data_IF_234411563122
#
_entry.id   IF_234411563122
#
_cell.length_a   1.000
_cell.length_b   1.000
_cell.length_c   1.000
_cell.angle_alpha   90.00
_cell.angle_beta   90.00
_cell.angle_gamma   90.00
#
_symmetry.space_group_name_H-M   'P 1'
#
loop_
_entity.id
_entity.type
_entity.pdbx_description
1 polymer ?
#
# COMPACT_ATOMS: atom_id res chain seq x y z
N UNK A 1 -29.70 29.51 15.35
CA UNK A 1 -29.62 28.15 16.31
C UNK A 1 -28.46 28.29 17.25
N UNK A 2 -28.30 27.58 18.47
CA UNK A 2 -27.74 27.76 19.57
C UNK A 2 -26.63 26.43 19.45
N UNK A 3 -25.47 27.07 19.73
CA UNK A 3 -24.27 25.85 19.22
C UNK A 3 -24.38 24.95 20.83
N UNK A 4 -24.61 23.66 20.48
CA UNK A 4 -24.62 22.34 22.04
C UNK A 4 -23.26 22.32 22.21
N UNK A 5 -22.85 21.94 23.42
CA UNK A 5 -21.96 21.44 24.08
C UNK A 5 -22.14 19.67 24.54
N UNK A 6 -21.48 18.98 24.54
CA UNK A 6 -21.68 17.34 25.49
C UNK A 6 -20.75 17.05 25.63
N UNK A 7 -20.32 16.58 26.78
CA UNK A 7 -19.12 15.99 27.25
C UNK A 7 -19.68 14.14 27.39
N UNK A 8 -18.60 13.63 26.82
CA UNK A 8 -19.04 12.30 27.35
C UNK A 8 -18.17 11.53 27.70
N UNK A 9 -18.48 10.41 28.75
CA UNK A 9 -17.42 9.69 29.22
C UNK A 9 -16.07 9.14 29.19
N UNK A 10 -16.45 8.46 27.84
CA UNK A 10 -15.40 8.08 26.91
C UNK A 10 -15.82 8.03 25.20
N UNK A 11 -15.00 7.93 24.33
CA UNK A 11 -14.35 7.78 22.62
C UNK A 11 -16.17 7.26 22.37
N UNK A 12 -16.52 5.84 22.94
CA UNK A 12 -17.71 4.77 22.54
C UNK A 12 -19.04 5.50 22.54
N UNK A 13 -19.06 6.16 24.10
CA UNK A 13 -20.53 7.20 24.08
C UNK A 13 -20.48 8.38 23.40
N UNK A 14 -19.37 8.79 23.11
CA UNK A 14 -19.04 10.15 22.10
C UNK A 14 -19.96 9.61 20.82
N UNK A 15 -19.23 8.18 20.30
CA UNK A 15 -19.58 7.95 19.07
C UNK A 15 -21.37 7.45 18.58
N UNK A 16 -21.60 7.05 19.81
CA UNK A 16 -23.13 6.26 20.09
C UNK A 16 -24.01 7.71 20.17
N UNK A 17 -23.34 8.34 20.81
CA UNK A 17 -23.95 10.18 21.26
C UNK A 17 -24.43 10.55 19.60
N UNK A 18 -23.00 10.78 18.69
CA UNK A 18 -22.98 11.08 17.63
C UNK A 18 -23.90 10.42 16.59
N UNK A 19 -24.32 9.28 16.67
CA UNK A 19 -24.90 8.38 15.83
C UNK A 19 -26.10 8.14 16.13
N UNK A 20 -26.68 8.52 17.08
CA UNK A 20 -28.45 8.74 17.64
C UNK A 20 -28.49 10.02 17.14
N UNK A 21 -28.03 11.51 17.31
CA UNK A 21 -27.82 12.56 16.98
C UNK A 21 -28.44 12.55 15.23
N UNK A 22 -27.14 11.91 15.06
CA UNK A 22 -27.48 11.90 12.97
C UNK A 22 -28.82 10.86 12.53
N UNK A 23 -29.20 10.14 13.35
CA UNK A 23 -30.32 9.14 13.23
C UNK A 23 -31.33 9.85 13.56
N UNK A 24 -31.53 10.89 14.29
CA UNK A 24 -32.82 11.69 14.96
C UNK A 24 -33.02 12.73 13.71
N UNK A 25 -31.84 13.60 13.16
CA UNK A 25 -31.79 14.20 11.59
C UNK A 25 -32.26 13.84 10.84
N UNK A 26 -31.93 12.49 10.56
CA UNK A 26 -32.54 11.82 9.07
C UNK A 26 -33.83 11.28 9.41
N UNK A 27 -34.28 10.81 10.97
CA UNK A 27 -35.83 10.55 10.68
C UNK A 27 -36.97 11.86 10.59
N UNK A 28 -35.96 13.35 11.01
CA UNK A 28 -36.72 14.56 10.86
C UNK A 28 -36.60 14.79 9.07
N UNK A 29 -36.04 14.41 8.68
CA UNK A 29 -35.95 14.48 7.05
C UNK A 29 -34.44 15.12 6.76
N UNK A 30 -33.65 14.93 7.68
CA UNK A 30 -32.06 15.76 6.61
C UNK A 30 -31.72 14.21 5.89
N UNK A 31 -31.21 14.75 5.39
CA UNK A 31 -30.45 13.64 4.23
C UNK A 31 -28.98 13.40 4.79
N UNK A 32 -28.68 12.36 4.86
CA UNK A 32 -26.86 11.88 5.64
C UNK A 32 -26.07 12.32 4.69
N UNK A 33 -25.82 13.18 3.58
CA UNK A 33 -25.06 13.95 3.23
C UNK A 33 -24.91 15.29 3.27
N UNK A 34 -25.73 15.92 4.08
CA UNK A 34 -26.28 16.98 4.59
C UNK A 34 -25.66 17.10 5.91
N UNK A 35 -24.51 15.72 6.52
CA UNK A 35 -23.98 16.27 8.38
C UNK A 35 -22.60 15.63 7.87
N UNK A 36 -22.03 16.51 8.27
CA UNK A 36 -20.96 16.54 8.86
C UNK A 36 -20.03 16.09 10.04
N UNK A 37 -19.05 14.70 10.27
CA UNK A 37 -18.55 14.71 11.79
C UNK A 37 -17.12 15.20 11.64
N UNK A 38 -16.61 16.37 12.06
CA UNK A 38 -15.37 16.38 12.20
C UNK A 38 -14.90 16.60 13.29
N UNK A 39 -13.12 15.92 13.29
CA UNK A 39 -12.79 15.09 14.27
C UNK A 39 -10.55 15.28 13.89
N UNK A 40 -10.11 15.83 14.76
CA UNK A 40 -8.74 16.47 15.28
C UNK A 40 -7.36 15.50 13.95
N UNK A 41 -7.56 14.00 14.62
CA UNK A 41 -6.94 12.89 14.17
C UNK A 41 -7.90 11.82 13.85
N UNK A 42 -7.10 11.05 12.33
CA UNK A 42 -7.76 9.78 12.06
C UNK A 42 -7.82 8.87 13.11
N UNK A 43 -7.34 8.57 14.04
CA UNK A 43 -7.73 7.78 14.96
C UNK A 43 -9.03 8.10 15.69
N UNK A 44 -9.67 9.25 15.57
CA UNK A 44 -11.13 9.62 16.42
C UNK A 44 -11.80 8.99 15.54
N UNK A 45 -11.65 8.95 14.26
CA UNK A 45 -12.84 8.12 13.28
C UNK A 45 -13.50 6.58 13.47
N UNK A 46 -12.49 5.71 14.22
CA UNK A 46 -13.27 4.56 14.51
C UNK A 46 -14.38 4.51 15.51
N UNK A 47 -14.72 4.45 16.75
CA UNK A 47 -15.51 4.61 17.20
C UNK A 47 -16.76 5.58 17.06
N UNK A 48 -16.73 6.52 16.16
CA UNK A 48 -18.14 7.01 15.11
C UNK A 48 -18.24 6.12 14.41
N UNK A 49 -17.18 5.58 13.17
CA UNK A 49 -17.73 4.84 12.21
C UNK A 49 -18.48 3.46 12.65
N UNK A 50 -17.70 2.83 13.97
CA UNK A 50 -18.28 1.70 14.87
C UNK A 50 -19.80 2.02 14.59
N UNK A 51 -20.44 3.31 15.51
CA UNK A 51 -21.49 3.19 16.26
C UNK A 51 -22.62 3.50 15.27
N UNK A 52 -21.79 4.60 13.71
CA UNK A 52 -22.72 4.37 12.43
C UNK A 52 -23.73 3.08 12.10
N UNK A 53 -21.81 2.26 11.86
CA UNK A 53 -22.23 0.88 11.18
C UNK A 53 -23.50 0.29 12.01
N UNK A 54 -23.47 0.49 13.50
CA UNK A 54 -24.44 -0.10 14.60
C UNK A 54 -25.53 -0.13 14.47
N UNK A 55 -25.66 1.33 13.78
CA UNK A 55 -27.03 2.08 13.34
C UNK A 55 -27.77 1.59 12.06
N UNK A 56 -26.83 1.88 11.29
CA UNK A 56 -26.88 1.03 9.60
C UNK A 56 -27.15 2.66 9.03
N UNK A 57 -25.98 3.10 9.49
CA UNK A 57 -26.45 4.74 9.13
C UNK A 57 -25.43 4.88 7.47
N UNK A 58 -25.85 5.13 6.56
CA UNK A 58 -24.33 5.23 5.46
C UNK A 58 -23.21 6.80 5.76
N UNK A 59 -22.47 6.12 5.89
CA UNK A 59 -21.09 6.74 5.43
C UNK A 59 -19.66 7.17 4.91
N UNK A 60 -19.04 8.25 4.73
CA UNK A 60 -18.10 8.07 3.86
C UNK A 60 -16.71 8.59 4.89
N UNK A 61 -15.83 8.10 4.94
CA UNK A 61 -14.45 8.52 5.45
C UNK A 61 -13.31 9.41 4.37
N UNK A 62 -13.70 10.78 4.41
CA UNK A 62 -12.52 11.77 4.01
C UNK A 62 -10.96 11.38 4.69
N UNK A 63 -10.11 11.34 3.95
CA UNK A 63 -9.25 11.51 4.70
C UNK A 63 -8.47 10.37 5.68
N UNK A 64 -9.13 8.95 5.62
CA UNK A 64 -8.73 7.72 6.58
C UNK A 64 -6.98 7.78 5.79
N UNK A 65 -6.89 6.07 6.46
CA UNK A 65 -5.33 5.53 5.85
C UNK A 65 -5.82 5.36 3.91
N UNK A 66 -4.59 6.26 3.53
CA UNK A 66 -5.17 6.16 1.85
C UNK A 66 -4.95 5.25 1.51
N UNK A 67 -6.06 4.68 0.65
CA UNK A 67 -5.85 3.50 -0.26
C UNK A 67 -5.00 2.89 -0.91
N UNK A 68 -4.25 4.23 -1.32
CA UNK A 68 -2.00 3.87 -1.71
C UNK A 68 -1.51 3.60 -0.85
N UNK A 69 -1.49 4.04 0.51
CA UNK A 69 -0.86 4.12 1.54
C UNK A 69 -0.81 2.46 2.24
N UNK A 70 -1.60 1.59 1.77
CA UNK A 70 -2.01 0.33 2.43
C UNK A 70 -0.65 -0.44 1.74
N UNK A 71 0.37 -1.00 2.10
CA UNK A 71 1.53 -1.93 1.61
C UNK A 71 1.43 -2.96 0.61
N UNK A 72 0.04 -3.83 0.46
CA UNK A 72 -0.17 -4.65 -0.84
C UNK A 72 -0.46 -3.77 -1.73
N UNK A 73 -1.58 -2.49 -1.94
CA UNK A 73 -1.35 -1.33 -2.95
C UNK A 73 0.14 -0.64 -3.52
N UNK A 74 0.70 -0.26 -2.45
CA UNK A 74 2.11 -0.02 -2.64
C UNK A 74 3.28 -0.96 -3.38
N UNK A 75 2.58 -2.54 -3.01
CA UNK A 75 3.48 -3.25 -3.30
C UNK A 75 3.39 -3.79 -5.08
N UNK A 76 1.64 -3.73 -5.08
CA UNK A 76 1.31 -3.97 -6.74
C UNK A 76 1.67 -3.21 -7.23
N UNK A 77 1.86 -1.76 -7.04
CA UNK A 77 2.17 -0.73 -7.68
C UNK A 77 3.41 -0.60 -8.32
N UNK A 78 4.40 -1.07 -7.21
CA UNK A 78 5.75 -1.34 -7.47
C UNK A 78 5.85 -2.61 -8.71
N UNK A 79 4.64 -3.23 -8.98
CA UNK A 79 5.77 -4.82 -9.50
C UNK A 79 5.21 -3.79 -10.70
N UNK A 80 3.91 -3.13 -11.40
CA UNK A 80 3.28 -2.37 -12.46
C UNK A 80 4.27 -1.33 -12.74
N UNK A 81 5.29 -0.51 -11.68
CA UNK A 81 6.50 -0.04 -12.15
C UNK A 81 7.23 -0.68 -12.84
N UNK A 82 7.95 -1.85 -12.03
CA UNK A 82 8.91 -2.56 -12.40
C UNK A 82 8.91 -2.81 -13.91
N UNK A 83 7.38 -3.31 -14.16
CA UNK A 83 7.46 -4.13 -15.38
C UNK A 83 7.41 -2.77 -16.56
N UNK A 84 6.84 -1.93 -16.13
CA UNK A 84 6.43 -0.76 -17.34
C UNK A 84 8.12 -0.25 -17.31
N UNK A 85 9.29 0.37 -16.36
CA UNK A 85 10.00 1.26 -16.16
C UNK A 85 11.08 -0.10 -15.85
N UNK A 86 12.03 -0.14 -16.90
CA UNK A 86 13.07 -0.99 -16.94
C UNK A 86 14.32 -0.44 -15.35
N UNK A 87 13.90 0.75 -15.67
CA UNK A 87 15.25 1.82 -14.52
C UNK A 87 14.61 2.50 -13.21
N UNK A 88 13.29 1.94 -12.60
CA UNK A 88 12.93 1.87 -11.58
C UNK A 88 13.24 1.15 -10.40
N UNK A 89 14.49 1.31 -9.81
CA UNK A 89 15.16 1.18 -9.09
C UNK A 89 14.41 0.79 -7.62
N UNK A 90 14.08 1.89 -7.35
CA UNK A 90 13.09 2.16 -6.25
C UNK A 90 12.52 1.08 -6.00
N UNK A 91 11.03 0.76 -7.31
CA UNK A 91 10.45 -0.35 -7.26
C UNK A 91 11.03 -1.72 -7.16
N UNK A 92 11.76 -1.66 -7.94
CA UNK A 92 12.43 -3.37 -8.23
C UNK A 92 13.18 -3.67 -6.53
N UNK A 93 14.04 -2.50 -5.37
CA UNK A 93 14.35 -2.43 -4.34
C UNK A 93 13.28 -3.31 -3.67
N UNK A 94 12.00 -2.43 -3.72
CA UNK A 94 10.75 -2.76 -2.96
C UNK A 94 10.48 -4.07 -3.17
N UNK A 95 9.97 -4.35 -4.24
CA UNK A 95 9.19 -5.83 -4.57
C UNK A 95 10.10 -6.99 -4.70
N UNK A 96 11.60 -7.07 -4.83
CA UNK A 96 12.50 -7.54 -4.94
C UNK A 96 12.35 -9.53 -3.84
N UNK A 97 11.92 -9.02 -2.61
CA UNK A 97 11.38 -10.12 -1.70
C UNK A 97 10.22 -10.16 -0.98
N UNK A 98 9.00 -9.72 -2.27
CA UNK A 98 7.42 -9.64 -1.80
C UNK A 98 7.41 -10.07 -3.06
N UNK A 99 6.14 -11.10 -2.95
CA UNK A 99 6.46 -12.23 -1.78
C UNK A 99 7.70 -12.81 -1.57
N UNK A 100 7.68 -13.16 -0.51
CA UNK A 100 9.52 -13.86 0.56
C UNK A 100 9.76 -14.92 -0.57
N UNK A 101 11.08 -14.16 -1.03
CA UNK A 101 11.57 -15.30 -1.59
C UNK A 101 12.69 -15.57 -1.12
N UNK A 102 13.45 -15.32 0.01
CA UNK A 102 14.70 -15.94 0.39
C UNK A 102 15.55 -15.10 0.29
N UNK A 103 15.70 -13.39 -0.20
CA UNK A 103 16.68 -12.18 -0.55
C UNK A 103 16.72 -11.33 0.61
N UNK A 104 17.81 -11.75 1.57
CA UNK A 104 18.17 -10.86 2.67
C UNK A 104 18.25 -9.17 2.36
N UNK A 105 17.88 -8.38 3.57
CA UNK A 105 18.62 -7.27 3.13
C UNK A 105 20.23 -6.93 3.29
N UNK A 106 20.75 -7.72 3.79
CA UNK A 106 22.25 -7.82 3.79
C UNK A 106 22.65 -8.41 2.68
N UNK A 107 21.50 -9.04 1.34
CA UNK A 107 22.25 -9.33 0.43
C UNK A 107 22.15 -8.06 -0.64
N UNK A 108 21.08 -7.59 -0.35
CA UNK A 108 20.74 -6.43 -1.29
C UNK A 108 21.98 -4.89 -1.35
N UNK A 109 21.61 -4.85 0.67
CA UNK A 109 23.20 -4.19 0.27
C UNK A 109 24.03 -4.18 -0.25
N UNK A 110 24.47 -5.66 -0.40
CA UNK A 110 25.66 -5.90 -0.90
C UNK A 110 26.18 -5.52 -2.51
N UNK A 111 24.91 -6.39 -3.04
CA UNK A 111 24.46 -6.11 -4.53
C UNK A 111 24.41 -4.29 -4.88
N UNK A 112 23.85 -3.26 -3.74
CA UNK A 112 23.99 -2.06 -4.23
C UNK A 112 25.41 -1.66 -3.98
N UNK A 113 26.00 -1.85 -2.62
CA UNK A 113 27.05 -1.64 -3.02
C UNK A 113 28.42 -1.36 -3.80
N UNK A 114 28.25 -2.92 -4.56
CA UNK A 114 28.62 -3.56 -5.84
C UNK A 114 28.35 -2.79 -7.26
N UNK A 115 27.38 -2.47 -7.08
CA UNK A 115 26.45 -1.58 -8.03
C UNK A 115 26.96 -0.21 -8.31
N UNK A 116 27.52 0.06 -6.81
CA UNK A 116 27.53 1.92 -6.88
C UNK A 116 29.21 1.95 -7.08
N UNK A 117 30.17 0.89 -6.48
CA UNK A 117 31.43 0.33 -6.71
C UNK A 117 31.76 0.22 -8.46
N UNK A 118 30.91 -0.73 -9.07
CA UNK A 118 31.38 -0.79 -10.83
C UNK A 118 30.81 0.16 -11.99
N UNK A 119 29.84 1.49 -10.75
CA UNK A 119 28.98 2.45 -11.48
C UNK A 119 28.15 1.72 -12.87
N UNK A 120 27.38 0.62 -12.06
CA UNK A 120 26.42 0.20 -12.80
C UNK A 120 25.08 0.44 -12.13
N UNK A 121 23.69 0.28 -12.95
CA UNK A 121 22.55 0.44 -12.43
C UNK A 121 22.33 -0.64 -11.68
N UNK A 122 21.24 -0.90 -10.49
CA UNK A 122 20.85 -2.23 -9.75
C UNK A 122 20.37 -2.85 -10.48
N UNK A 123 19.43 -3.06 -11.81
CA UNK A 123 19.18 -4.05 -12.61
C UNK A 123 20.45 -5.11 -13.33
N UNK A 124 21.50 -4.06 -13.94
CA UNK A 124 22.50 -4.74 -14.22
C UNK A 124 23.65 -5.47 -13.35
N UNK A 125 23.62 -4.92 -11.95
CA UNK A 125 24.03 -5.38 -10.69
C UNK A 125 23.39 -6.85 -10.86
N UNK A 126 22.13 -6.66 -10.97
CA UNK A 126 21.16 -8.10 -10.39
C UNK A 126 21.29 -9.21 -11.64
N UNK A 127 21.55 -9.12 -12.90
CA UNK A 127 21.93 -9.45 -13.92
C UNK A 127 23.53 -10.23 -13.73
N UNK A 128 24.16 -9.76 -12.91
CA UNK A 128 25.65 -10.10 -12.43
C UNK A 128 26.00 -10.66 -11.50
N UNK A 129 24.46 -10.79 -10.34
CA UNK A 129 24.98 -11.24 -9.35
C UNK A 129 25.44 -12.58 -8.72
N UNK A 130 25.55 -13.43 -9.28
CA UNK A 130 25.76 -14.76 -9.73
C UNK A 130 27.43 -15.07 -9.49
N UNK A 131 28.17 -13.68 -10.13
CA UNK A 131 29.34 -13.49 -10.26
C UNK A 131 30.28 -12.90 -9.44
N UNK A 132 29.61 -12.38 -8.72
CA UNK A 132 29.76 -11.36 -6.70
C UNK A 132 29.97 -12.35 -6.31
N UNK A 133 31.43 -12.44 -5.56
CA UNK A 133 31.68 -13.12 -4.87
C UNK A 133 31.53 -12.94 -3.02
N UNK A 134 31.55 -11.73 -2.86
CA UNK A 134 30.75 -10.93 -1.78
C UNK A 134 29.15 -11.52 -1.85
N UNK A 135 28.15 -12.40 -2.49
CA UNK A 135 26.96 -12.82 -2.41
C UNK A 135 26.91 -14.03 -2.44
N UNK A 136 26.41 -14.16 -1.48
CA UNK A 136 25.71 -16.34 -1.01
C UNK A 136 25.35 -16.46 -2.54
N UNK A 137 25.74 -17.81 -2.82
CA UNK A 137 25.30 -18.61 -4.52
C UNK A 137 24.01 -18.40 -4.00
N UNK A 138 23.22 -18.70 -3.31
CA UNK A 138 21.87 -19.31 -3.19
C UNK A 138 20.90 -17.88 -3.24
N UNK A 139 21.25 -16.89 -2.91
CA UNK A 139 20.65 -15.42 -2.41
C UNK A 139 20.77 -14.94 -4.05
N UNK A 140 21.85 -14.88 -4.44
CA UNK A 140 22.79 -14.14 -5.72
C UNK A 140 21.62 -15.04 -6.96
N UNK A 141 21.65 -16.31 -7.29
CA UNK A 141 20.84 -16.98 -7.85
C UNK A 141 19.42 -16.56 -8.08
N UNK A 142 18.92 -16.23 -6.87
CA UNK A 142 17.10 -16.21 -6.21
C UNK A 142 16.93 -14.39 -6.97
N UNK A 143 18.15 -13.51 -6.49
CA UNK A 143 18.26 -12.25 -7.51
C UNK A 143 18.24 -12.29 -8.63
N UNK A 144 18.67 -13.33 -9.51
CA UNK A 144 18.72 -13.60 -10.68
C UNK A 144 17.40 -14.02 -11.52
N UNK A 145 16.98 -14.80 -10.91
CA UNK A 145 15.59 -15.71 -10.98
C UNK A 145 14.35 -14.30 -10.84
N UNK A 146 14.56 -13.35 -10.05
CA UNK A 146 13.74 -12.28 -9.60
C UNK A 146 13.99 -11.25 -10.90
N UNK A 147 14.73 -11.10 -10.96
CA UNK A 147 15.29 -10.32 -12.40
C UNK A 147 14.21 -11.06 -13.37
N UNK A 148 14.78 -11.79 -13.72
CA UNK A 148 13.86 -12.81 -14.80
C UNK A 148 12.57 -12.70 -15.41
N UNK A 149 12.19 -13.13 -13.95
CA UNK A 149 10.72 -12.74 -13.78
C UNK A 149 10.09 -11.20 -14.48
N UNK A 150 11.18 -10.17 -13.75
CA UNK A 150 9.99 -8.92 -14.21
C UNK A 150 10.73 -8.95 -15.61
N UNK A 151 11.44 -8.93 -16.18
CA UNK A 151 11.93 -8.95 -17.11
C UNK A 151 10.72 -9.71 -18.39
N UNK A 152 10.54 -11.69 -18.43
CA UNK A 152 10.05 -11.45 -18.60
C UNK A 152 8.13 -11.35 -18.79
N UNK A 153 8.04 -10.79 -17.73
CA UNK A 153 6.43 -9.96 -17.75
C UNK A 153 6.30 -8.13 -18.44
N UNK A 154 7.84 -7.81 -18.15
CA UNK A 154 8.17 -6.51 -19.09
C UNK A 154 7.61 -6.93 -20.82
N UNK A 155 8.76 -7.92 -21.29
CA UNK A 155 8.69 -8.06 -22.52
C UNK A 155 6.89 -8.45 -22.71
N UNK A 156 6.13 -9.24 -21.89
CA UNK A 156 4.72 -9.82 -22.35
C UNK A 156 4.02 -8.44 -22.35
N UNK A 157 3.91 -7.44 -21.22
CA UNK A 157 3.48 -6.29 -21.48
C UNK A 157 3.97 -5.02 -22.37
N UNK A 158 4.71 -5.06 -22.79
CA UNK A 158 5.39 -4.49 -24.20
C UNK A 158 4.69 -4.82 -25.64
N UNK A 159 4.39 -6.38 -25.11
CA UNK A 159 3.91 -6.74 -26.88
C UNK A 159 2.00 -7.13 -26.80
N UNK A 160 1.14 -6.30 -25.22
CA UNK A 160 0.28 -5.99 -24.87
C UNK A 160 -0.82 -7.45 -25.03
N UNK A 161 0.47 -8.48 -24.83
CA UNK A 161 -0.30 -9.78 -24.51
C UNK A 161 -1.98 -9.84 -24.10
N UNK A 162 -2.69 -10.32 -24.35
CA UNK A 162 -4.02 -10.74 -23.13
C UNK A 162 -4.01 -11.45 -21.83
N UNK A 163 -4.81 -10.74 -21.29
CA UNK A 163 -4.70 -11.29 -19.83
C UNK A 163 -4.99 -12.73 -19.73
N UNK A 164 -5.99 -13.26 -20.60
CA UNK A 164 -6.33 -14.33 -20.57
C UNK A 164 -5.63 -15.75 -20.85
N UNK A 165 -4.27 -15.14 -21.94
CA UNK A 165 -3.09 -16.19 -21.96
C UNK A 165 -1.71 -15.78 -21.00
N UNK A 166 -2.36 -15.10 -20.09
CA UNK A 166 -1.05 -15.16 -18.92
C UNK A 166 -1.18 -16.51 -17.66
N UNK A 167 -1.95 -17.29 -18.12
CA UNK A 167 -1.85 -18.64 -17.54
C UNK A 167 -1.43 -19.67 -17.75
#
# INVERSE_FOLDING_TARGET
DLVRVVVCPNDDEEGRFIAREIRRLIDEGARPSAVAVLYRTNLQSKPVEESLRGEEIPYEVVGGQEFFDRKEIKDLVAYLKACHNAHDEVSLLRIVNVPARGIGDTTMERLTAKARELKISIPEAMRRAEVFAELPKGAARKVVEFLSLIERYRARFEQREPIDKVT
#
